data_IF_115790704998
#
_entry.id   IF_115790704998
#
_cell.length_a   1.000
_cell.length_b   1.000
_cell.length_c   1.000
_cell.angle_alpha   90.00
_cell.angle_beta   90.00
_cell.angle_gamma   90.00
#
_symmetry.space_group_name_H-M   'P 1'
#
loop_
_entity.id
_entity.type
_entity.pdbx_description
1 polymer ?
#
# COMPACT_ATOMS: atom_id res chain seq x y z
N UNK A 1 16.02 -7.15 -2.34
CA UNK A 1 15.86 -6.03 -2.60
C UNK A 1 15.36 -5.37 -0.95
N UNK A 2 14.55 -5.38 -0.20
CA UNK A 2 14.43 -4.93 1.58
C UNK A 2 15.50 -5.34 2.04
N UNK A 3 16.32 -6.55 2.22
CA UNK A 3 17.61 -7.05 2.72
C UNK A 3 18.03 -5.93 2.92
N UNK A 4 19.14 -5.53 1.07
CA UNK A 4 19.70 -4.29 0.93
C UNK A 4 19.34 -2.90 1.83
N UNK A 5 18.19 -2.79 2.28
CA UNK A 5 17.63 -1.60 3.13
C UNK A 5 17.82 -1.98 4.65
N UNK A 6 18.09 -2.91 5.05
CA UNK A 6 18.01 -3.36 6.63
C UNK A 6 16.90 -4.19 6.76
N UNK A 7 15.58 -3.95 6.13
CA UNK A 7 14.67 -4.41 6.48
C UNK A 7 14.51 -5.44 6.42
N UNK A 8 14.19 -6.36 7.32
CA UNK A 8 13.82 -7.93 7.45
C UNK A 8 12.43 -8.62 7.38
N UNK A 9 12.18 -9.70 6.38
CA UNK A 9 11.60 -10.45 5.95
C UNK A 9 11.02 -11.41 6.58
N UNK A 10 11.44 -11.64 7.69
CA UNK A 10 11.16 -12.90 8.20
C UNK A 10 10.12 -13.03 9.29
N UNK A 11 9.11 -14.24 8.88
CA UNK A 11 7.86 -14.31 9.82
C UNK A 11 6.82 -13.30 8.43
N UNK A 12 6.75 -13.33 7.53
CA UNK A 12 6.01 -12.80 6.62
C UNK A 12 6.09 -13.70 5.40
N UNK A 13 4.44 -13.81 4.84
CA UNK A 13 4.03 -15.07 4.01
C UNK A 13 2.98 -14.18 3.14
N UNK A 14 3.00 -14.46 1.71
CA UNK A 14 1.91 -14.45 1.11
C UNK A 14 0.65 -14.75 1.76
N UNK A 15 -0.42 -14.50 1.35
CA UNK A 15 -1.97 -14.69 2.14
C UNK A 15 -2.72 -13.92 0.95
N UNK A 16 -3.98 -14.85 1.57
CA UNK A 16 -5.63 -14.04 0.72
C UNK A 16 -5.97 -13.33 1.82
N UNK A 17 -6.61 -12.82 1.94
CA UNK A 17 -7.62 -11.51 2.35
C UNK A 17 -8.45 -12.42 3.33
N UNK A 18 -8.90 -13.64 2.67
CA UNK A 18 -9.65 -14.99 3.24
C UNK A 18 -9.11 -15.35 4.80
N UNK A 19 -7.87 -14.88 4.93
CA UNK A 19 -6.95 -15.57 6.11
C UNK A 19 -6.91 -14.27 7.45
N UNK A 20 -7.30 -13.52 7.13
CA UNK A 20 -7.04 -12.27 8.00
C UNK A 20 -7.79 -12.60 9.05
N UNK A 21 -6.92 -12.34 10.36
CA UNK A 21 -7.56 -13.12 11.67
C UNK A 21 -8.38 -11.74 12.11
N UNK A 22 -8.83 -10.42 11.64
CA UNK A 22 -9.29 -9.43 11.83
C UNK A 22 -10.05 -8.43 10.70
N UNK A 23 -10.65 -7.70 10.98
CA UNK A 23 -11.63 -6.39 9.82
C UNK A 23 -10.54 -5.18 10.06
N UNK A 24 -9.47 -4.97 8.66
CA UNK A 24 -9.19 -4.13 8.92
C UNK A 24 -9.96 -2.68 8.84
N UNK A 25 -9.48 -1.84 9.46
CA UNK A 25 -10.13 -0.25 9.63
C UNK A 25 -10.06 0.53 8.24
N UNK A 26 -8.80 0.14 7.57
CA UNK A 26 -8.56 0.85 5.78
C UNK A 26 -7.83 -0.28 5.22
N UNK A 27 -8.21 -0.24 3.93
CA UNK A 27 -7.42 -0.79 2.53
C UNK A 27 -7.09 -0.15 1.71
N UNK A 28 -5.82 -0.44 1.94
CA UNK A 28 -4.82 0.28 0.94
C UNK A 28 -4.69 -0.82 -0.46
N UNK A 29 -5.30 -0.38 -1.51
CA UNK A 29 -4.42 -0.88 -3.01
C UNK A 29 -3.58 -0.98 -3.47
N UNK A 30 -2.31 -1.02 -4.10
CA UNK A 30 -1.26 -0.49 -4.36
C UNK A 30 -1.54 -0.96 -6.11
N UNK A 31 -1.79 -2.14 -6.78
CA UNK A 31 -1.39 -2.33 -7.69
C UNK A 31 -3.29 -2.12 -8.46
N UNK A 32 -3.59 -1.76 -9.87
CA UNK A 32 -4.64 -1.49 -10.50
C UNK A 32 -5.46 -2.83 -11.12
N UNK A 33 -4.63 -4.02 -11.10
CA UNK A 33 -4.89 -5.11 -10.72
C UNK A 33 -6.18 -5.50 -9.47
N UNK A 34 -5.48 -5.04 -8.25
CA UNK A 34 -5.52 -5.59 -6.97
C UNK A 34 -7.05 -3.57 -7.21
N UNK A 35 -7.00 -3.00 -7.38
CA UNK A 35 -8.17 -2.22 -7.56
C UNK A 35 -9.44 -1.87 -8.17
N UNK A 36 -9.17 -3.53 -9.37
CA UNK A 36 -10.25 -3.64 -9.89
C UNK A 36 -10.60 -4.79 -9.18
N UNK A 37 -10.24 -5.90 -8.52
CA UNK A 37 -10.87 -7.27 -7.57
C UNK A 37 -12.35 -6.52 -6.56
N UNK A 38 -13.04 -7.10 -6.58
CA UNK A 38 -14.43 -7.14 -6.36
C UNK A 38 -13.81 -7.60 -4.94
N UNK A 39 -13.52 -6.32 -3.76
CA UNK A 39 -13.47 -6.66 -2.11
C UNK A 39 -14.29 -7.47 -1.82
N UNK A 40 -14.10 -8.91 -0.69
CA UNK A 40 -15.39 -9.54 0.09
C UNK A 40 -16.23 -8.48 1.16
N UNK A 41 -17.46 -8.96 1.02
CA UNK A 41 -18.34 -8.02 1.55
C UNK A 41 -17.94 -7.96 3.02
N UNK A 42 -17.23 -8.47 3.50
CA UNK A 42 -16.94 -8.62 5.17
C UNK A 42 -16.18 -7.33 5.32
N UNK A 43 -15.40 -7.23 4.17
CA UNK A 43 -14.51 -5.62 4.40
C UNK A 43 -15.43 -4.21 3.53
N UNK A 44 -16.50 -4.85 3.84
CA UNK A 44 -17.15 -3.32 3.41
C UNK A 44 -17.11 -2.07 4.71
N UNK A 45 -16.74 -2.44 6.10
CA UNK A 45 -16.88 -1.18 7.11
C UNK A 45 -15.26 -0.36 6.38
N UNK A 46 -14.20 -1.13 5.77
CA UNK A 46 -12.98 -0.52 5.80
C UNK A 46 -13.15 0.70 4.74
N UNK A 47 -12.02 1.81 5.16
CA UNK A 47 -11.78 2.69 4.43
C UNK A 47 -11.33 2.47 3.22
N UNK A 48 -11.40 3.10 1.75
CA UNK A 48 -10.39 2.09 0.60
C UNK A 48 -9.68 3.33 0.02
N UNK A 49 -8.64 3.08 0.04
CA UNK A 49 -7.72 4.08 -0.69
C UNK A 49 -7.08 3.37 -2.08
N UNK A 50 -6.86 4.26 -3.06
CA UNK A 50 -5.80 3.80 -4.04
C UNK A 50 -4.62 4.76 -4.19
N UNK A 51 -3.17 3.39 -4.04
CA UNK A 51 -2.20 3.91 -4.17
C UNK A 51 -1.38 3.51 -5.18
N UNK A 52 -1.73 3.86 -6.25
CA UNK A 52 -1.19 3.54 -7.35
C UNK A 52 0.21 3.41 -8.26
N UNK A 53 0.92 2.12 -7.73
CA UNK A 53 2.19 1.55 -8.14
C UNK A 53 2.28 0.93 -9.20
N UNK A 54 3.63 1.22 -10.09
CA UNK A 54 3.51 0.22 -11.16
C UNK A 54 4.72 -1.02 -10.13
N UNK A 55 3.57 -2.41 -10.84
CA UNK A 55 4.21 -3.04 -10.35
C UNK A 55 5.57 -4.20 -10.99
N UNK A 56 6.66 -3.78 -10.13
CA UNK A 56 7.74 -4.22 -10.43
C UNK A 56 8.02 -5.66 -10.80
N UNK A 57 7.45 -6.30 -10.55
CA UNK A 57 8.05 -7.80 -11.11
C UNK A 57 7.53 -7.99 -12.04
N UNK A 58 6.49 -7.44 -12.92
CA UNK A 58 6.10 -6.84 -14.52
C UNK A 58 7.70 -6.14 -14.91
N UNK A 59 8.21 -5.31 -14.71
CA UNK A 59 9.60 -5.06 -14.99
C UNK A 59 10.11 -5.74 -15.91
N UNK A 60 10.17 -5.88 -17.59
CA UNK A 60 11.64 -6.71 -18.15
C UNK A 60 12.35 -5.66 -18.59
N UNK A 61 13.91 -6.49 -19.03
CA UNK A 61 14.62 -5.63 -19.81
C UNK A 61 16.20 -6.05 -19.12
N UNK A 62 17.04 -4.89 -18.97
CA UNK A 62 18.00 -5.41 -18.20
C UNK A 62 18.36 -5.25 -16.50
N UNK A 63 18.79 -5.94 -15.90
CA UNK A 63 19.04 -6.00 -14.71
C UNK A 63 19.05 -4.87 -14.03
N UNK A 64 19.71 -3.90 -14.48
CA UNK A 64 19.91 -2.68 -13.79
C UNK A 64 18.20 -1.62 -14.46
N UNK A 65 17.27 -2.30 -15.36
CA UNK A 65 16.25 -1.73 -16.05
C UNK A 65 14.73 -2.47 -14.51
N UNK A 66 15.29 -3.20 -14.48
CA UNK A 66 14.43 -4.30 -13.34
C UNK A 66 14.59 -3.87 -11.96
N UNK A 67 15.77 -3.68 -11.38
CA UNK A 67 16.37 -3.07 -10.20
C UNK A 67 15.71 -1.71 -10.07
N UNK A 68 15.82 -1.04 -11.33
CA UNK A 68 15.22 0.42 -11.12
C UNK A 68 13.79 0.44 -10.82
N UNK A 69 13.07 -0.74 -11.37
CA UNK A 69 11.39 -0.50 -10.81
C UNK A 69 11.54 -1.20 -9.45
N UNK A 70 11.45 -1.65 -9.08
CA UNK A 70 11.92 -1.93 -7.74
C UNK A 70 11.97 -1.22 -6.75
N UNK A 71 13.79 -0.30 -7.19
CA UNK A 71 13.69 0.76 -6.67
C UNK A 71 12.90 2.02 -6.00
N UNK A 72 11.96 2.66 -7.43
CA UNK A 72 11.19 3.45 -7.43
C UNK A 72 9.61 2.95 -6.79
N UNK A 73 9.41 1.28 -6.85
CA UNK A 73 8.18 1.48 -6.44
C UNK A 73 8.83 1.43 -4.61
N UNK A 74 9.30 0.89 -4.21
CA UNK A 74 9.56 1.33 -2.54
C UNK A 74 9.97 2.66 -2.53
N UNK A 75 10.55 3.65 -3.01
CA UNK A 75 10.63 5.08 -2.61
C UNK A 75 9.11 5.63 -2.65
N UNK A 76 8.65 4.87 -3.79
CA UNK A 76 6.79 5.56 -3.48
C UNK A 76 6.45 4.92 -2.42
N UNK A 77 6.09 3.67 -2.25
CA UNK A 77 5.67 3.33 -0.67
C UNK A 77 6.24 3.41 0.28
N UNK A 78 7.76 4.22 0.37
CA UNK A 78 8.18 4.29 1.64
C UNK A 78 7.47 5.85 1.63
N UNK A 79 7.25 6.80 1.17
CA UNK A 79 7.27 7.77 1.07
C UNK A 79 5.45 7.99 1.37
N UNK A 80 4.87 7.19 1.13
CA UNK A 80 3.06 7.24 1.41
C UNK A 80 2.90 6.38 2.64
N UNK A 81 3.64 5.56 2.81
CA UNK A 81 3.73 4.79 4.22
C UNK A 81 4.02 5.96 5.41
N UNK A 82 5.63 6.61 5.16
CA UNK A 82 5.98 7.81 6.09
C UNK A 82 4.36 8.65 6.44
N UNK A 83 4.45 9.13 5.22
CA UNK A 83 2.90 10.25 5.40
C UNK A 83 1.77 9.39 6.08
N UNK A 84 1.46 8.57 5.88
CA UNK A 84 0.53 7.84 6.52
C UNK A 84 0.55 7.50 8.09
N UNK A 85 1.45 7.20 8.65
CA UNK A 85 2.34 7.21 9.94
C UNK A 85 1.94 8.74 10.59
N UNK A 86 2.30 9.62 9.79
CA UNK A 86 2.62 11.08 10.26
C UNK A 86 1.19 11.83 10.48
N UNK A 87 0.00 11.17 10.13
CA UNK A 87 -0.88 11.47 10.02
C UNK A 87 -1.86 11.78 11.85
N UNK A 88 -2.63 12.59 12.40
CA UNK A 88 -3.44 12.14 13.71
C UNK A 88 -4.56 11.15 13.63
N UNK A 89 -3.96 10.15 13.18
CA UNK A 89 -5.28 8.78 13.42
C UNK A 89 -5.96 8.73 14.27
N UNK A 90 -5.46 8.75 15.68
CA UNK A 90 -6.26 8.90 16.62
C UNK A 90 -7.57 10.03 16.36
N UNK A 91 -7.44 10.75 15.72
CA UNK A 91 -8.47 12.19 15.81
C UNK A 91 -9.03 12.22 14.48
N UNK A 92 -8.68 11.78 13.37
CA UNK A 92 -9.13 11.48 12.13
C UNK A 92 -10.33 10.24 12.72
N UNK A 93 -9.63 9.18 13.06
CA UNK A 93 -10.74 8.21 13.03
C UNK A 93 -12.47 8.47 13.36
N UNK A 94 -12.41 9.40 14.30
CA UNK A 94 -13.92 10.14 14.17
C UNK A 94 -14.21 10.87 12.97
N UNK A 95 -13.56 11.25 12.18
CA UNK A 95 -14.20 11.48 10.89
C UNK A 95 -13.59 10.87 9.62
N UNK A 96 -14.55 10.23 8.78
CA UNK A 96 -14.13 8.79 7.92
C UNK A 96 -13.90 10.31 6.43
N UNK A 97 -14.56 10.85 6.83
CA UNK A 97 -14.33 11.64 5.45
C UNK A 97 -12.97 12.53 5.52
N UNK A 98 -12.66 12.74 6.34
CA UNK A 98 -11.19 13.72 6.43
C UNK A 98 -10.18 12.22 6.43
N UNK A 99 -10.36 11.35 6.77
CA UNK A 99 -9.61 10.05 6.80
C UNK A 99 -9.38 9.80 5.63
N UNK A 100 -10.11 9.60 4.81
CA UNK A 100 -10.46 9.25 2.91
C UNK A 100 -10.13 10.34 2.49
N UNK A 101 -9.85 11.43 2.44
CA UNK A 101 -9.62 12.86 1.81
C UNK A 101 -7.84 12.77 1.97
N UNK A 102 -7.13 12.26 3.26
CA UNK A 102 -5.67 11.96 3.59
C UNK A 102 -5.22 11.23 2.86
N UNK A 103 -5.77 9.81 3.26
CA UNK A 103 -5.74 8.99 1.98
C UNK A 103 -4.98 8.96 0.68
N UNK A 104 -6.74 9.59 0.13
CA UNK A 104 -6.43 9.64 -1.19
C UNK A 104 -4.98 11.17 -1.90
N UNK A 105 -5.11 11.72 -1.22
CA UNK A 105 -3.75 12.91 -0.88
C UNK A 105 -2.14 11.84 -1.05
N UNK A 106 -2.33 11.41 0.21
CA UNK A 106 -0.93 10.51 0.05
C UNK A 106 -0.88 9.41 -0.81
N UNK A 107 -1.60 8.96 -1.38
CA UNK A 107 -2.01 8.37 -2.67
C UNK A 107 -1.22 8.87 -4.11
N UNK A 108 -1.49 10.55 -4.24
CA UNK A 108 -0.71 11.29 -4.89
C UNK A 108 0.80 11.39 -5.11
N UNK A 109 1.61 11.06 -3.89
CA UNK A 109 2.45 11.39 -3.76
C UNK A 109 3.72 10.76 -4.59
N UNK A 110 4.38 11.62 -4.82
CA UNK A 110 5.76 11.07 -6.03
C UNK A 110 7.10 11.16 -5.35
N UNK A 111 7.92 10.38 -5.91
CA UNK A 111 9.43 10.81 -5.73
C UNK A 111 10.05 11.81 -6.75
#
# INVERSE_FOLDING_TARGET
MLSRKGISTEGYASKSWDSLPYIPDIVITVCGNAAGEVCPAYLAPAIRAHWEVDDPDKATGSDAEIDRAFETAYKILKIRIQALLALPLAELKGDPIQLQVELDHIGTLTI
#
